data_IF_578220720336
#
_entry.id   IF_578220720336
#
_cell.length_a   1.000
_cell.length_b   1.000
_cell.length_c   1.000
_cell.angle_alpha   90.00
_cell.angle_beta   90.00
_cell.angle_gamma   90.00
#
_symmetry.space_group_name_H-M   'P 1'
#
loop_
_entity.id
_entity.type
_entity.pdbx_description
1 polymer ?
#
# COMPACT_ATOMS: atom_id res chain seq x y z
N UNK A 1 13.11 -42.09 -39.99
CA UNK A 1 11.43 -41.12 -39.91
C UNK A 1 10.95 -41.57 -38.76
N UNK A 2 11.64 -40.97 -37.47
CA UNK A 2 11.40 -41.26 -36.26
C UNK A 2 11.55 -39.72 -35.28
N UNK A 3 11.69 -38.99 -35.91
CA UNK A 3 11.73 -37.60 -35.07
C UNK A 3 10.67 -37.07 -35.53
N UNK A 4 9.87 -36.79 -36.35
CA UNK A 4 8.56 -35.94 -36.91
C UNK A 4 7.71 -36.04 -36.15
N UNK A 5 7.67 -37.18 -35.42
CA UNK A 5 6.49 -37.18 -34.42
C UNK A 5 6.47 -36.89 -33.58
N UNK A 6 7.50 -36.67 -32.43
CA UNK A 6 7.80 -35.96 -31.49
C UNK A 6 7.42 -34.46 -31.78
N UNK A 7 7.83 -33.68 -32.51
CA UNK A 7 7.23 -32.65 -32.64
C UNK A 7 6.29 -32.08 -33.06
N UNK A 8 4.97 -32.81 -33.15
CA UNK A 8 3.46 -32.70 -33.11
C UNK A 8 2.96 -32.69 -32.11
N UNK A 9 3.89 -33.53 -30.84
CA UNK A 9 2.97 -33.95 -29.55
C UNK A 9 3.38 -32.86 -28.86
N UNK A 10 4.63 -32.16 -29.43
CA UNK A 10 5.47 -31.13 -28.39
C UNK A 10 4.71 -29.44 -28.75
N UNK A 11 4.26 -29.43 -30.20
CA UNK A 11 3.17 -27.98 -30.17
C UNK A 11 1.93 -28.31 -29.77
N UNK A 12 1.59 -29.39 -29.31
CA UNK A 12 -0.17 -29.43 -28.78
C UNK A 12 -0.05 -29.16 -27.02
N UNK A 13 1.07 -28.97 -26.79
CA UNK A 13 1.21 -28.83 -24.93
C UNK A 13 1.45 -27.53 -25.19
N UNK A 14 1.55 -26.63 -25.76
CA UNK A 14 1.21 -25.33 -26.16
C UNK A 14 -0.14 -24.71 -26.68
N UNK A 15 -1.03 -25.28 -26.42
CA UNK A 15 -2.54 -24.60 -26.30
C UNK A 15 -1.74 -23.83 -24.98
N UNK A 16 -1.78 -22.60 -24.46
CA UNK A 16 -2.46 -21.92 -23.57
C UNK A 16 -3.60 -21.67 -23.51
N UNK A 17 -4.06 -22.87 -22.60
CA UNK A 17 -5.42 -23.18 -21.96
C UNK A 17 -5.91 -21.68 -21.68
N UNK A 18 -6.99 -21.03 -22.94
CA UNK A 18 -7.21 -19.78 -22.56
C UNK A 18 -8.55 -19.87 -21.64
N UNK A 19 -8.01 -20.23 -20.17
CA UNK A 19 -8.34 -20.67 -18.91
C UNK A 19 -8.93 -18.98 -18.85
N UNK A 20 -10.21 -18.73 -19.04
CA UNK A 20 -10.93 -17.49 -19.12
C UNK A 20 -9.72 -16.73 -18.20
N UNK A 21 -9.41 -15.86 -19.16
CA UNK A 21 -8.51 -14.32 -18.33
C UNK A 21 -9.71 -13.86 -17.76
N UNK A 22 -9.70 -13.97 -16.41
CA UNK A 22 -10.79 -12.64 -15.68
C UNK A 22 -9.84 -11.43 -15.50
N UNK A 23 -10.14 -10.44 -16.38
CA UNK A 23 -9.51 -9.51 -16.79
C UNK A 23 -10.35 -8.69 -15.24
N UNK A 24 -9.75 -9.07 -14.26
CA UNK A 24 -9.96 -8.25 -12.88
C UNK A 24 -9.04 -6.80 -12.98
N UNK A 25 -10.30 -5.82 -13.50
CA UNK A 25 -9.53 -4.49 -13.04
C UNK A 25 -10.28 -4.03 -12.33
N UNK A 26 -9.40 -3.44 -11.17
CA UNK A 26 -9.91 -2.91 -9.69
C UNK A 26 -9.02 -1.45 -9.68
N UNK A 27 -10.30 -0.48 -9.34
CA UNK A 27 -10.10 0.71 -9.42
C UNK A 27 -10.42 1.09 -7.84
N UNK A 28 -9.03 1.84 -7.22
CA UNK A 28 -9.75 2.26 -5.50
C UNK A 28 -9.73 3.69 -5.49
N UNK A 29 -10.53 4.33 -5.30
CA UNK A 29 -10.86 5.91 -4.73
C UNK A 29 -10.65 5.87 -3.09
N UNK A 30 -10.06 6.98 -2.42
CA UNK A 30 -9.99 7.22 -1.13
C UNK A 30 -10.77 8.04 -1.16
N UNK A 31 -11.17 9.06 -0.14
CA UNK A 31 -11.97 10.67 0.05
C UNK A 31 -12.28 10.11 1.49
N UNK A 32 -11.86 11.63 1.73
CA UNK A 32 -12.32 11.84 3.66
C UNK A 32 -14.47 12.36 3.46
N UNK A 33 -14.80 11.09 3.83
CA UNK A 33 -16.69 12.02 3.67
C UNK A 33 -16.72 12.56 5.32
N UNK A 34 -15.99 12.82 6.03
CA UNK A 34 -16.08 13.35 7.48
C UNK A 34 -14.29 13.84 7.53
N UNK A 35 -14.08 14.85 8.38
CA UNK A 35 -12.90 15.37 9.50
C UNK A 35 -11.97 13.91 9.87
N UNK A 36 -12.86 13.05 10.61
CA UNK A 36 -12.17 12.01 11.00
C UNK A 36 -12.64 10.68 10.25
N UNK A 37 -13.51 10.68 9.53
CA UNK A 37 -13.59 9.55 8.57
C UNK A 37 -13.34 9.80 6.69
N UNK A 38 -12.40 8.25 6.32
CA UNK A 38 -12.13 7.74 5.54
C UNK A 38 -12.78 6.99 4.72
N UNK A 39 -13.55 7.29 3.75
CA UNK A 39 -14.19 6.40 2.85
C UNK A 39 -13.24 5.73 1.80
N UNK A 40 -13.20 4.38 1.52
CA UNK A 40 -12.34 3.87 0.87
C UNK A 40 -13.85 3.29 -0.20
N UNK A 41 -13.61 3.36 -1.22
CA UNK A 41 -14.17 3.18 -2.86
C UNK A 41 -13.60 2.11 -3.20
N UNK A 42 -14.05 1.06 -3.41
CA UNK A 42 -13.04 -0.54 -4.03
C UNK A 42 -14.19 -0.35 -5.54
N UNK A 43 -13.86 -0.50 -6.72
CA UNK A 43 -14.24 -0.89 -7.81
C UNK A 43 -13.88 -1.74 -8.40
N UNK A 44 -14.37 -3.57 -8.60
CA UNK A 44 -13.66 -4.64 -9.25
C UNK A 44 -14.64 -5.16 -9.88
N UNK A 45 -14.16 -4.92 -11.57
CA UNK A 45 -14.71 -5.08 -12.84
C UNK A 45 -14.48 -6.98 -12.64
N UNK A 46 -15.36 -8.09 -12.63
CA UNK A 46 -15.23 -9.44 -12.91
C UNK A 46 -15.87 -9.81 -14.16
N UNK A 47 -15.21 -10.22 -14.89
CA UNK A 47 -15.97 -10.96 -16.41
C UNK A 47 -15.79 -12.33 -16.33
N UNK A 48 -17.02 -12.79 -16.39
CA UNK A 48 -17.31 -14.21 -16.24
C UNK A 48 -18.18 -14.83 -17.84
N UNK A 49 -17.29 -15.36 -18.56
CA UNK A 49 -18.41 -15.71 -19.57
C UNK A 49 -18.17 -14.47 -20.95
N UNK A 50 -17.52 -14.03 -21.39
CA UNK A 50 -17.66 -12.30 -21.41
C UNK A 50 -18.62 -11.58 -21.02
N UNK A 51 -19.28 -11.70 -20.15
CA UNK A 51 -20.12 -10.65 -19.26
C UNK A 51 -19.21 -10.37 -18.33
N UNK A 52 -19.39 -8.93 -18.61
CA UNK A 52 -18.60 -8.26 -17.20
C UNK A 52 -19.69 -7.46 -16.14
N UNK A 53 -19.41 -7.71 -14.46
CA UNK A 53 -20.17 -7.04 -13.57
C UNK A 53 -19.34 -6.24 -13.20
N UNK A 54 -19.71 -4.75 -12.55
CA UNK A 54 -18.71 -4.29 -11.68
C UNK A 54 -19.21 -4.39 -10.22
N UNK A 55 -18.59 -4.44 -9.22
CA UNK A 55 -18.89 -4.53 -7.94
C UNK A 55 -18.04 -3.27 -7.19
N UNK A 56 -18.86 -2.72 -6.63
CA UNK A 56 -18.99 -1.78 -5.32
C UNK A 56 -18.36 -2.10 -4.18
N UNK A 57 -17.75 -1.87 -3.76
CA UNK A 57 -17.27 -2.01 -1.91
C UNK A 57 -16.99 -0.78 -1.53
N UNK A 58 -17.93 -0.15 -0.86
CA UNK A 58 -17.59 0.99 0.55
C UNK A 58 -17.06 0.72 1.52
N UNK A 59 -16.21 1.06 2.26
CA UNK A 59 -15.40 0.68 3.64
C UNK A 59 -15.12 2.13 4.21
N UNK A 60 -15.84 2.26 5.21
CA UNK A 60 -15.44 3.30 6.09
C UNK A 60 -14.20 3.03 7.10
N UNK A 61 -13.18 3.91 6.96
CA UNK A 61 -12.24 3.74 8.15
C UNK A 61 -12.47 4.94 9.24
N UNK A 62 -12.80 4.49 10.34
CA UNK A 62 -12.58 5.98 11.51
C UNK A 62 -10.83 6.49 11.71
N UNK A 63 -10.61 7.52 11.40
CA UNK A 63 -8.97 7.97 11.84
C UNK A 63 -9.84 9.02 13.02
N UNK A 64 -8.68 8.73 14.18
CA UNK A 64 -8.45 8.79 15.27
C UNK A 64 -7.93 10.32 15.77
N UNK A 65 -7.11 10.75 14.73
CA UNK A 65 -6.03 11.94 14.19
C UNK A 65 -6.93 12.67 13.08
N UNK A 66 -7.78 12.52 13.22
CA UNK A 66 -8.39 13.40 11.58
C UNK A 66 -7.64 12.38 10.28
N UNK A 67 -8.41 13.01 9.00
CA UNK A 67 -8.42 12.71 7.91
C UNK A 67 -7.74 13.95 7.21
N UNK A 68 -6.30 13.66 6.27
CA UNK A 68 -5.77 14.58 5.41
C UNK A 68 -5.85 14.41 4.15
N UNK A 69 -6.82 15.58 3.50
CA UNK A 69 -7.24 15.70 1.99
C UNK A 69 -5.90 15.55 1.23
N UNK A 70 -4.96 15.37 0.68
CA UNK A 70 -3.51 15.63 0.39
C UNK A 70 -4.46 15.41 -1.11
N UNK A 71 -4.24 16.38 -1.98
CA UNK A 71 -4.37 16.60 -3.42
C UNK A 71 -4.40 15.20 -4.48
N UNK A 72 -3.11 14.45 -3.66
CA UNK A 72 -3.01 13.30 -4.51
C UNK A 72 -3.62 11.79 -3.75
N UNK A 73 -3.61 11.89 -2.60
CA UNK A 73 -3.63 10.58 -2.00
C UNK A 73 -4.49 11.28 -0.43
N UNK A 74 -6.25 11.05 -0.09
CA UNK A 74 -6.70 11.47 0.87
C UNK A 74 -5.82 9.96 2.03
N UNK A 75 -5.87 10.71 3.43
CA UNK A 75 -4.95 9.63 4.26
C UNK A 75 -5.84 9.96 6.06
N UNK A 76 -5.55 9.37 6.83
CA UNK A 76 -5.10 9.63 7.93
C UNK A 76 -4.30 9.89 8.48
N UNK A 77 -4.47 10.87 8.95
CA UNK A 77 -3.31 11.72 9.96
C UNK A 77 -2.53 10.56 11.10
N UNK A 78 -1.01 10.88 10.21
CA UNK A 78 -0.62 10.20 11.37
C UNK A 78 -0.86 10.78 13.20
N UNK A 79 -0.72 9.57 13.84
CA UNK A 79 -0.57 10.02 15.24
C UNK A 79 0.84 11.02 16.15
N UNK A 80 0.43 12.30 16.71
CA UNK A 80 1.21 13.20 17.14
C UNK A 80 2.49 12.68 18.07
N UNK A 81 2.32 11.56 18.33
CA UNK A 81 3.25 11.03 19.53
C UNK A 81 4.58 10.11 18.41
N UNK A 82 4.37 9.34 16.98
CA UNK A 82 5.79 9.28 16.44
C UNK A 82 6.56 10.07 16.25
N UNK A 83 5.70 11.07 15.48
CA UNK A 83 6.72 12.45 14.73
C UNK A 83 7.43 12.65 16.23
N UNK A 84 7.31 12.97 17.08
CA UNK A 84 7.97 13.53 18.36
C UNK A 84 9.38 13.11 18.85
N UNK A 85 9.08 11.53 19.04
CA UNK A 85 9.74 10.35 19.54
C UNK A 85 10.57 10.24 18.14
N UNK A 86 11.08 10.32 17.21
CA UNK A 86 12.34 10.71 16.05
C UNK A 86 12.48 12.11 16.28
N UNK A 87 12.05 12.86 16.76
CA UNK A 87 12.83 14.44 16.91
C UNK A 87 13.45 14.74 18.11
N UNK A 88 12.93 14.10 19.01
CA UNK A 88 13.18 13.90 20.86
C UNK A 88 14.37 13.47 21.27
N UNK A 89 14.89 11.70 20.58
CA UNK A 89 15.83 11.30 20.37
C UNK A 89 17.04 11.34 20.60
N UNK A 90 16.80 12.15 19.55
CA UNK A 90 18.68 12.19 18.79
C UNK A 90 19.14 13.84 19.73
N UNK A 91 18.35 14.82 20.34
CA UNK A 91 18.37 16.12 20.92
C UNK A 91 19.12 15.34 22.62
N UNK A 92 18.01 14.74 22.72
CA UNK A 92 18.38 14.05 23.73
C UNK A 92 19.93 13.33 24.06
N UNK A 93 19.99 12.54 23.41
CA UNK A 93 21.33 12.06 23.14
C UNK A 93 22.40 12.89 22.74
N UNK A 94 22.47 13.83 22.17
CA UNK A 94 23.48 15.01 21.93
C UNK A 94 23.80 15.74 22.89
N UNK A 95 22.58 15.97 23.69
CA UNK A 95 22.79 16.73 24.93
C UNK A 95 23.72 16.12 26.42
N UNK A 96 23.32 14.57 26.17
CA UNK A 96 24.21 13.77 27.19
C UNK A 96 25.81 13.91 26.60
N UNK A 97 25.87 13.48 25.16
CA UNK A 97 27.20 13.87 24.84
C UNK A 97 28.27 14.72 25.10
N UNK A 98 27.32 16.02 24.47
CA UNK A 98 28.08 17.61 25.08
C UNK A 98 28.01 17.68 26.77
N UNK A 99 27.38 17.24 27.79
CA UNK A 99 27.80 16.80 29.05
C UNK A 99 29.12 16.16 29.65
N UNK A 100 28.99 14.83 28.72
CA UNK A 100 30.18 13.86 29.17
C UNK A 100 31.05 14.78 28.65
N UNK A 101 31.48 15.24 27.57
CA UNK A 101 32.12 16.37 27.03
C UNK A 101 32.54 17.57 27.74
N UNK A 102 31.42 18.21 28.25
CA UNK A 102 32.53 19.13 29.39
C UNK A 102 32.88 18.69 30.51
N UNK A 103 32.15 17.45 30.68
CA UNK A 103 33.01 16.96 32.35
C UNK A 103 34.55 16.37 32.31
N UNK A 104 34.25 15.96 30.80
CA UNK A 104 35.55 14.99 30.54
C UNK A 104 36.92 16.77 30.39
N UNK A 105 36.33 18.17 30.19
CA UNK A 105 37.30 19.31 29.63
C UNK A 105 37.82 19.87 31.01
N UNK A 106 36.85 19.68 31.96
CA UNK A 106 36.91 20.67 33.30
C UNK A 106 37.88 19.73 34.46
N UNK A 107 37.61 18.46 34.12
CA UNK A 107 38.66 17.57 34.94
C UNK A 107 39.69 17.55 34.78
N UNK A 108 40.50 18.03 33.42
CA UNK A 108 41.81 17.92 33.00
C UNK A 108 42.18 19.58 32.94
#
# INVERSE_FOLDING_TARGET
MKQLILFGILLMMFIPSVQGQFALTQSTSVQCTSNNTLEVITNETRCIDGICKVFFKSTEQFCNFGCVEDEVTPQCAPAPFEVTTFYVAPIVALFFIFIIWLGRRLTK
#
